data_IF_641932851866
#
_entry.id   IF_641932851866
#
_cell.length_a   1.000
_cell.length_b   1.000
_cell.length_c   1.000
_cell.angle_alpha   90.00
_cell.angle_beta   90.00
_cell.angle_gamma   90.00
#
_symmetry.space_group_name_H-M   'P 1'
#
loop_
_entity.id
_entity.type
_entity.pdbx_description
1 polymer ?
#
# COMPACT_ATOMS: atom_id res chain seq x y z
N UNK A 1 13.16 -3.15 -11.58
CA UNK A 1 13.78 -2.15 -10.88
C UNK A 1 15.49 -2.47 -10.89
N UNK A 2 15.54 -3.14 -9.59
CA UNK A 2 16.71 -3.30 -9.82
C UNK A 2 17.93 -4.06 -10.81
N UNK A 3 17.31 -4.64 -11.53
CA UNK A 3 18.11 -5.16 -12.50
C UNK A 3 18.47 -3.96 -14.02
N UNK A 4 17.00 -3.24 -14.40
CA UNK A 4 17.13 -2.14 -14.93
C UNK A 4 18.11 -0.95 -14.58
N UNK A 5 18.08 -0.54 -13.11
CA UNK A 5 19.13 0.05 -12.72
C UNK A 5 20.71 -0.35 -12.96
N UNK A 6 20.56 -1.53 -12.68
CA UNK A 6 22.12 -1.98 -12.74
C UNK A 6 22.47 -2.51 -14.40
N UNK A 7 21.44 -2.82 -15.28
CA UNK A 7 21.56 -2.24 -17.16
C UNK A 7 22.36 -1.62 -17.58
N UNK A 8 21.10 -0.32 -17.07
CA UNK A 8 21.09 0.92 -17.48
C UNK A 8 22.58 1.73 -17.46
N UNK A 9 22.72 1.75 -15.73
CA UNK A 9 24.12 2.20 -15.34
C UNK A 9 25.12 1.77 -15.88
N UNK A 10 25.47 0.24 -16.24
CA UNK A 10 26.26 -0.11 -16.45
C UNK A 10 26.56 0.39 -18.26
N UNK A 11 24.91 0.20 -19.12
CA UNK A 11 25.36 0.46 -20.26
C UNK A 11 25.83 2.09 -20.55
N UNK A 12 25.42 3.46 -19.41
CA UNK A 12 25.98 4.34 -19.48
C UNK A 12 27.45 4.24 -19.25
N UNK A 13 27.93 3.95 -18.26
CA UNK A 13 29.58 3.94 -17.69
C UNK A 13 29.99 3.34 -19.04
N UNK A 14 29.91 2.11 -19.20
CA UNK A 14 30.46 1.55 -20.64
C UNK A 14 29.85 2.49 -21.47
N UNK A 15 29.65 3.13 -22.40
CA UNK A 15 29.31 3.82 -23.54
C UNK A 15 30.22 5.45 -23.29
N UNK A 16 30.68 5.75 -21.80
CA UNK A 16 31.52 6.78 -21.35
C UNK A 16 33.05 6.20 -21.10
N UNK A 17 33.17 4.95 -21.13
CA UNK A 17 34.48 4.64 -21.16
C UNK A 17 35.14 4.19 -22.31
N UNK A 18 34.24 3.59 -23.73
CA UNK A 18 34.66 2.80 -24.29
C UNK A 18 33.40 3.86 -25.75
N UNK A 19 33.53 4.93 -25.44
CA UNK A 19 33.07 5.59 -26.63
C UNK A 19 33.17 5.20 -28.45
N UNK A 20 32.46 4.24 -28.86
CA UNK A 20 32.39 3.96 -30.56
C UNK A 20 31.66 4.71 -31.36
N UNK A 21 32.75 5.57 -31.95
CA UNK A 21 32.09 6.73 -33.05
C UNK A 21 31.73 5.92 -34.08
N UNK A 22 31.71 5.02 -34.40
CA UNK A 22 31.12 4.24 -35.76
C UNK A 22 29.73 3.59 -35.35
N UNK A 23 28.35 4.01 -34.46
CA UNK A 23 27.41 3.26 -34.03
C UNK A 23 26.29 4.33 -35.13
N UNK A 24 26.24 4.08 -36.41
CA UNK A 24 25.29 4.94 -37.15
C UNK A 24 23.81 4.79 -36.03
N UNK A 25 23.79 5.24 -35.54
CA UNK A 25 22.18 5.27 -34.98
C UNK A 25 20.72 5.56 -35.41
N UNK A 26 20.46 5.29 -36.14
CA UNK A 26 18.92 5.43 -36.22
C UNK A 26 18.31 6.70 -35.49
N UNK A 27 18.39 7.98 -35.01
CA UNK A 27 18.37 8.42 -34.05
C UNK A 27 16.77 9.10 -34.64
N UNK A 28 16.16 9.20 -35.99
CA UNK A 28 14.83 9.84 -36.16
C UNK A 28 14.08 8.62 -35.76
N UNK A 29 13.89 7.38 -35.50
CA UNK A 29 13.32 6.19 -35.29
C UNK A 29 13.27 5.60 -34.07
N UNK A 30 14.29 6.00 -33.02
CA UNK A 30 14.67 6.23 -31.87
C UNK A 30 13.73 7.31 -31.14
N UNK A 31 13.54 8.30 -31.62
CA UNK A 31 13.28 9.83 -30.99
C UNK A 31 11.94 9.81 -31.56
N UNK A 32 11.08 9.04 -32.08
CA UNK A 32 9.68 8.72 -32.62
C UNK A 32 9.16 7.56 -31.30
N UNK A 33 9.82 6.60 -30.94
CA UNK A 33 9.37 5.61 -30.35
C UNK A 33 9.35 6.19 -28.81
N UNK A 34 10.27 7.26 -28.67
CA UNK A 34 10.79 7.72 -27.46
C UNK A 34 9.32 9.19 -27.22
N UNK A 35 9.04 9.92 -28.62
CA UNK A 35 7.74 10.48 -28.21
C UNK A 35 6.64 9.71 -27.89
N UNK A 36 6.00 8.62 -28.59
CA UNK A 36 5.44 7.95 -28.59
C UNK A 36 5.23 7.39 -27.20
N UNK A 37 6.37 6.97 -26.74
CA UNK A 37 6.29 6.60 -25.23
C UNK A 37 5.96 7.68 -24.44
N UNK A 38 6.27 8.56 -24.62
CA UNK A 38 6.16 10.14 -23.55
C UNK A 38 4.76 10.09 -23.38
N UNK A 39 3.61 10.03 -24.66
CA UNK A 39 2.27 10.32 -24.52
C UNK A 39 1.77 9.58 -23.95
N UNK A 40 1.84 8.04 -23.90
CA UNK A 40 1.76 6.94 -23.47
C UNK A 40 1.47 7.03 -21.87
N UNK A 41 2.80 7.25 -21.12
CA UNK A 41 3.76 7.26 -19.72
C UNK A 41 2.75 8.44 -19.56
N UNK A 42 2.88 9.40 -19.99
CA UNK A 42 2.34 10.82 -19.38
C UNK A 42 0.65 10.78 -19.55
N UNK A 43 0.08 9.86 -20.36
CA UNK A 43 -1.40 10.03 -19.64
C UNK A 43 -1.68 8.97 -18.72
N UNK A 44 -0.85 7.88 -18.43
CA UNK A 44 -0.64 6.89 -17.22
C UNK A 44 -0.72 7.90 -16.16
N UNK A 45 0.48 8.67 -16.11
CA UNK A 45 0.91 9.43 -15.11
C UNK A 45 -0.28 10.51 -14.55
N UNK A 46 -0.72 11.11 -15.54
CA UNK A 46 -2.44 12.30 -15.42
C UNK A 46 -3.52 11.41 -14.98
N UNK A 47 -3.57 9.67 -15.18
CA UNK A 47 -4.76 9.12 -14.56
C UNK A 47 -4.38 9.25 -13.18
N UNK A 48 -3.61 8.13 -12.78
CA UNK A 48 -2.29 8.14 -11.49
C UNK A 48 -2.88 9.27 -10.34
N UNK A 49 -2.10 10.28 -11.03
CA UNK A 49 -1.91 11.77 -10.55
C UNK A 49 -3.19 11.98 -9.82
N UNK A 50 -4.31 12.03 -10.92
CA UNK A 50 -6.11 12.39 -10.76
C UNK A 50 -6.61 11.62 -9.74
N UNK A 51 -6.42 10.03 -9.80
CA UNK A 51 -6.54 9.02 -8.85
C UNK A 51 -6.08 9.25 -7.20
N UNK A 52 -4.56 9.56 -7.19
CA UNK A 52 -4.34 9.83 -6.00
C UNK A 52 -4.81 11.35 -4.91
N UNK A 53 -4.63 11.77 -5.79
CA UNK A 53 -5.33 13.52 -5.77
C UNK A 53 -7.01 13.53 -5.37
N UNK A 54 -7.71 12.76 -5.55
CA UNK A 54 -8.94 12.18 -5.14
C UNK A 54 -8.94 11.60 -3.83
N UNK A 55 -7.96 11.04 -3.35
CA UNK A 55 -8.45 10.18 -2.49
C UNK A 55 -6.88 11.15 -1.20
N UNK A 56 -6.15 12.03 -1.56
CA UNK A 56 -5.64 12.76 -0.67
C UNK A 56 -6.65 13.14 0.09
N UNK A 57 -7.41 14.00 -0.29
CA UNK A 57 -8.73 14.61 0.23
C UNK A 57 -7.56 16.05 1.01
N UNK A 58 -7.93 16.45 2.45
CA UNK A 58 -7.18 17.83 2.73
C UNK A 58 -5.85 17.52 3.61
N UNK A 59 -5.12 16.50 3.25
CA UNK A 59 -3.82 16.04 3.51
C UNK A 59 -2.49 16.86 2.73
N UNK A 60 -1.84 16.84 3.23
CA UNK A 60 -0.71 17.56 2.49
C UNK A 60 -0.06 16.69 2.01
N UNK A 61 0.56 16.54 0.34
CA UNK A 61 0.71 15.50 -0.51
C UNK A 61 2.22 14.60 0.43
N UNK A 62 2.42 15.20 0.89
CA UNK A 62 3.99 14.22 2.22
C UNK A 62 3.30 13.26 2.65
N UNK A 63 2.28 14.24 4.13
CA UNK A 63 1.34 13.40 4.47
C UNK A 63 0.94 12.04 4.40
N UNK A 64 -0.02 12.73 3.22
CA UNK A 64 -0.55 11.36 2.35
C UNK A 64 0.46 10.13 2.01
N UNK A 65 1.07 10.64 1.71
CA UNK A 65 2.65 9.29 1.08
C UNK A 65 2.75 8.60 2.49
N UNK A 66 2.83 9.34 3.62
CA UNK A 66 3.03 8.93 4.89
C UNK A 66 2.57 7.62 5.71
N UNK A 67 0.94 8.16 5.39
CA UNK A 67 0.18 7.85 6.46
C UNK A 67 -0.98 7.09 5.35
N UNK A 68 -0.89 6.99 4.33
CA UNK A 68 -1.97 6.14 3.35
C UNK A 68 -1.90 4.92 3.71
N UNK A 69 -3.18 4.30 3.94
CA UNK A 69 -3.06 3.13 3.62
C UNK A 69 -3.36 2.21 2.32
N UNK A 70 -3.36 3.13 1.37
CA UNK A 70 -3.09 2.83 -0.36
C UNK A 70 -1.83 2.94 -0.82
N UNK A 71 -0.60 2.11 -0.44
CA UNK A 71 0.75 2.17 -1.52
C UNK A 71 0.86 1.71 -2.43
N UNK A 72 -0.20 1.25 -2.72
CA UNK A 72 -0.37 0.45 -4.36
C UNK A 72 -0.66 2.16 -5.56
N UNK A 73 -1.58 3.05 -4.96
CA UNK A 73 -2.07 4.30 -5.79
C UNK A 73 -0.93 4.86 -5.65
N UNK A 74 -0.48 5.20 -4.71
CA UNK A 74 1.30 5.83 -4.53
C UNK A 74 1.95 5.34 -5.43
N UNK A 75 2.45 3.95 -5.33
CA UNK A 75 3.05 3.28 -6.16
C UNK A 75 3.65 3.25 -7.15
N UNK A 76 1.92 3.17 -7.73
CA UNK A 76 1.97 3.22 -9.47
C UNK A 76 2.06 5.24 -9.91
N UNK A 77 1.59 5.90 -9.31
CA UNK A 77 1.86 7.38 -9.34
C UNK A 77 3.52 7.53 -9.11
N UNK A 78 4.23 6.98 -8.66
CA UNK A 78 5.81 7.17 -8.15
C UNK A 78 6.45 6.54 -9.80
N UNK A 79 6.18 5.49 -10.04
CA UNK A 79 6.68 4.43 -11.05
C UNK A 79 6.47 5.28 -12.39
N UNK A 80 4.81 5.77 -12.86
CA UNK A 80 4.61 6.29 -14.04
C UNK A 80 5.58 7.25 -14.40
N UNK A 81 5.26 8.48 -12.94
CA UNK A 81 6.19 10.06 -12.47
C UNK A 81 7.84 9.80 -13.30
N UNK A 82 8.66 8.48 -12.53
CA UNK A 82 9.74 8.27 -13.04
C UNK A 82 9.69 7.72 -14.28
N UNK A 83 8.73 7.23 -15.38
CA UNK A 83 8.87 7.01 -16.45
C UNK A 83 8.54 8.03 -17.49
N UNK A 84 8.12 8.65 -17.14
CA UNK A 84 7.71 10.16 -17.67
C UNK A 84 9.32 11.09 -17.79
N UNK A 85 9.74 11.23 -16.91
CA UNK A 85 11.29 12.03 -16.24
C UNK A 85 12.00 11.19 -17.02
N UNK A 86 12.27 9.90 -16.62
CA UNK A 86 13.58 8.84 -17.70
C UNK A 86 13.08 8.69 -18.88
N UNK A 87 11.94 9.32 -19.70
CA UNK A 87 11.62 9.30 -21.13
C UNK A 87 12.40 10.75 -21.70
N UNK A 88 11.81 11.87 -20.96
CA UNK A 88 11.69 13.01 -21.22
C UNK A 88 13.80 12.95 -20.86
N UNK A 89 14.48 12.38 -20.08
CA UNK A 89 16.36 12.45 -19.89
C UNK A 89 16.69 11.78 -21.25
N UNK A 90 15.35 10.77 -21.93
CA UNK A 90 16.27 9.83 -22.91
C UNK A 90 16.07 10.69 -24.07
N UNK A 91 14.82 11.22 -23.91
CA UNK A 91 15.14 12.42 -25.43
C UNK A 91 15.71 13.35 -25.71
N UNK A 92 16.33 14.44 -24.10
CA UNK A 92 17.08 15.14 -24.26
C UNK A 92 18.58 14.68 -24.54
N UNK A 93 18.72 13.63 -23.76
CA UNK A 93 19.78 13.11 -24.23
C UNK A 93 20.41 12.59 -25.45
N UNK A 94 19.51 11.92 -26.31
CA UNK A 94 19.62 11.86 -27.56
C UNK A 94 19.92 12.72 -28.36
N UNK A 95 19.00 13.90 -28.42
CA UNK A 95 18.79 15.20 -29.24
C UNK A 95 20.02 15.97 -29.14
N UNK A 96 20.81 15.94 -28.06
CA UNK A 96 21.70 16.50 -27.74
C UNK A 96 23.10 15.76 -28.32
N UNK A 97 22.56 14.32 -27.81
CA UNK A 97 24.06 13.48 -28.82
C UNK A 97 23.56 13.56 -30.22
N UNK A 98 22.81 13.82 -30.85
CA UNK A 98 22.90 14.29 -32.01
C UNK A 98 23.18 15.49 -32.52
N UNK A 99 23.19 16.34 -31.56
CA UNK A 99 23.37 17.93 -32.70
C UNK A 99 25.20 18.22 -32.09
N UNK A 100 25.95 17.43 -31.10
CA UNK A 100 27.02 17.12 -31.00
C UNK A 100 27.80 16.26 -31.37
N UNK A 101 26.81 15.46 -32.34
CA UNK A 101 27.45 14.42 -32.69
C UNK A 101 28.84 13.64 -31.66
N UNK A 102 28.12 13.30 -30.74
CA UNK A 102 28.53 12.91 -29.17
C UNK A 102 27.74 11.61 -28.57
N UNK A 103 28.26 10.80 -28.31
CA UNK A 103 27.62 9.76 -27.13
C UNK A 103 27.48 10.22 -25.66
N UNK A 104 28.66 10.80 -25.56
CA UNK A 104 28.63 11.72 -24.39
C UNK A 104 27.28 11.73 -23.46
N UNK A 105 26.09 12.79 -24.17
CA UNK A 105 25.28 13.48 -23.15
C UNK A 105 23.77 11.62 -23.18
N UNK A 106 24.21 10.88 -24.25
CA UNK A 106 23.28 9.89 -24.16
C UNK A 106 23.62 8.91 -22.99
N UNK A 107 24.90 8.61 -22.94
CA UNK A 107 25.57 7.97 -21.90
C UNK A 107 24.95 8.72 -20.42
N UNK A 108 25.17 9.64 -20.16
CA UNK A 108 25.15 10.64 -18.75
C UNK A 108 23.39 10.19 -18.79
N UNK A 109 22.41 10.52 -19.88
CA UNK A 109 20.71 10.50 -19.58
C UNK A 109 20.97 9.00 -19.39
N UNK A 110 21.35 7.87 -19.49
CA UNK A 110 21.13 6.48 -19.32
C UNK A 110 21.54 6.63 -17.41
N UNK A 111 22.55 6.93 -17.26
CA UNK A 111 23.34 6.65 -15.87
C UNK A 111 21.83 7.55 -14.78
N UNK A 112 21.36 8.44 -15.20
CA UNK A 112 20.73 9.60 -14.29
C UNK A 112 19.55 8.21 -14.43
N UNK A 113 18.92 8.04 -15.47
CA UNK A 113 17.66 7.03 -15.71
C UNK A 113 17.89 5.91 -14.81
N UNK A 114 19.24 4.93 -14.91
CA UNK A 114 19.61 4.21 -13.95
C UNK A 114 19.32 4.32 -12.45
N UNK A 115 20.06 6.26 -11.89
CA UNK A 115 19.93 6.29 -10.86
C UNK A 115 18.22 6.39 -10.35
N UNK A 116 17.49 7.10 -11.27
CA UNK A 116 16.77 7.19 -11.11
C UNK A 116 15.61 5.73 -10.83
N UNK A 117 15.51 4.77 -11.48
CA UNK A 117 15.03 3.26 -11.00
C UNK A 117 15.76 2.45 -9.76
N UNK A 118 16.53 2.66 -9.86
CA UNK A 118 17.75 2.82 -8.02
C UNK A 118 17.01 2.98 -7.31
N UNK A 119 16.73 4.20 -7.48
CA UNK A 119 16.03 5.23 -5.84
C UNK A 119 14.56 4.53 -6.00
N UNK A 120 13.54 4.77 -7.07
CA UNK A 120 12.15 4.10 -7.10
C UNK A 120 12.44 2.46 -6.10
N UNK A 121 13.30 1.70 -6.70
CA UNK A 121 13.36 0.53 -6.59
C UNK A 121 13.37 0.34 -4.59
N UNK A 122 14.35 1.59 -3.92
CA UNK A 122 14.56 1.39 -2.36
C UNK A 122 12.93 1.82 -2.42
N UNK A 123 12.96 3.12 -2.44
CA UNK A 123 11.16 3.31 -2.48
C UNK A 123 10.27 2.35 -2.41
N UNK A 124 10.16 1.73 -3.29
CA UNK A 124 9.45 0.61 -3.49
C UNK A 124 9.09 -0.51 -2.68
N UNK A 125 10.91 -0.99 -2.57
CA UNK A 125 11.14 -1.88 -1.48
C UNK A 125 10.30 -1.71 0.04
N UNK A 126 10.55 -0.42 0.59
CA UNK A 126 10.17 0.26 1.35
C UNK A 126 9.02 0.00 1.70
N UNK A 127 8.14 0.51 0.96
CA UNK A 127 6.64 0.78 0.75
C UNK A 127 5.95 -0.62 0.63
N UNK A 128 6.76 -1.48 0.21
CA UNK A 128 6.13 -2.88 0.03
C UNK A 128 6.25 -3.62 1.61
N UNK A 129 7.79 -3.49 2.14
CA UNK A 129 8.18 -3.53 3.15
C UNK A 129 6.93 -3.73 4.26
N UNK A 130 6.87 -2.27 4.10
CA UNK A 130 5.61 -1.90 5.41
C UNK A 130 4.54 -2.57 5.76
N UNK A 131 4.17 -3.27 4.52
CA UNK A 131 2.69 -3.98 4.46
C UNK A 131 2.90 -5.10 4.93
N UNK A 132 4.59 -6.43 5.01
CA UNK A 132 4.54 -7.38 5.40
C UNK A 132 5.00 -7.60 6.98
N UNK A 133 5.06 -5.95 7.26
CA UNK A 133 5.06 -6.17 8.57
C UNK A 133 3.63 -5.37 9.47
N UNK A 134 2.96 -6.30 9.80
CA UNK A 134 2.06 -6.40 10.59
C UNK A 134 1.71 -4.97 11.19
N UNK A 135 1.16 -3.73 10.03
CA UNK A 135 0.57 -2.55 10.70
C UNK A 135 -0.50 -2.34 11.64
N UNK A 136 -0.55 -2.34 12.69
CA UNK A 136 -1.79 -1.73 13.08
C UNK A 136 -2.40 -0.40 12.63
N UNK A 137 -3.87 -0.46 13.23
CA UNK A 137 -4.20 0.99 12.85
C UNK A 137 -3.82 1.55 13.81
N UNK A 138 -4.02 3.34 13.31
CA UNK A 138 -4.00 4.51 13.88
C UNK A 138 -4.28 4.25 15.28
N UNK A 139 -3.35 4.33 16.44
CA UNK A 139 -4.32 4.38 18.29
C UNK A 139 -5.19 4.98 18.23
N UNK A 140 -5.18 6.38 17.64
CA UNK A 140 -7.02 7.09 17.59
C UNK A 140 -7.80 5.76 17.15
N UNK A 141 -7.63 5.08 15.92
CA UNK A 141 -8.26 4.72 15.51
C UNK A 141 -9.31 2.81 16.39
N UNK A 142 -7.91 2.64 16.84
CA UNK A 142 -7.71 1.31 18.03
C UNK A 142 -8.55 1.93 19.24
N UNK A 143 -8.37 2.97 19.62
CA UNK A 143 -9.36 3.99 20.23
C UNK A 143 -10.95 4.34 20.42
N UNK A 144 -11.40 4.24 19.14
CA UNK A 144 -12.51 4.25 18.73
C UNK A 144 -13.38 2.84 18.63
N UNK A 145 -12.51 1.87 18.45
CA UNK A 145 -12.88 0.54 18.46
C UNK A 145 -12.81 -0.04 20.08
N UNK A 146 -12.46 0.37 20.55
CA UNK A 146 -12.41 0.27 22.11
C UNK A 146 -13.39 0.62 23.09
N UNK A 147 -13.47 2.11 22.60
CA UNK A 147 -14.98 2.60 23.21
C UNK A 147 -16.32 2.11 22.59
N UNK A 148 -15.93 1.54 21.61
CA UNK A 148 -17.29 1.18 20.94
C UNK A 148 -17.67 -0.26 21.44
N UNK A 149 -16.22 -1.35 21.58
CA UNK A 149 -16.72 -2.46 22.09
C UNK A 149 -17.40 -2.56 23.19
N UNK A 150 -16.52 -2.24 24.44
CA UNK A 150 -16.71 -1.81 25.81
C UNK A 150 -17.93 -1.20 26.17
N UNK A 151 -18.97 -0.60 25.25
CA UNK A 151 -20.41 -0.20 25.33
C UNK A 151 -21.52 -1.25 24.86
N UNK A 152 -20.91 -2.09 24.50
CA UNK A 152 -22.10 -3.30 24.67
C UNK A 152 -22.08 -3.96 25.78
N UNK A 153 -23.50 -4.39 26.06
CA UNK A 153 -23.92 -4.99 27.41
C UNK A 153 -22.89 -6.02 27.61
N UNK A 154 -22.93 -7.16 26.63
CA UNK A 154 -22.34 -8.08 26.62
C UNK A 154 -20.66 -8.64 27.10
N UNK A 155 -19.99 -7.02 26.74
CA UNK A 155 -18.47 -7.14 27.71
C UNK A 155 -18.32 -6.01 28.65
N UNK A 156 -17.81 -7.25 29.94
CA UNK A 156 -17.19 -6.43 30.79
C UNK A 156 -15.42 -5.76 30.49
N UNK A 157 -15.01 -6.26 30.15
CA UNK A 157 -13.67 -6.06 30.03
C UNK A 157 -12.59 -6.58 28.74
N UNK A 158 -11.86 -5.59 28.23
CA UNK A 158 -11.11 -5.96 27.06
C UNK A 158 -9.95 -6.37 27.47
N UNK A 159 -9.44 -7.58 27.31
CA UNK A 159 -7.90 -8.17 27.74
C UNK A 159 -6.69 -7.51 27.00
N UNK A 160 -7.15 -8.07 25.47
CA UNK A 160 -6.21 -7.70 24.24
C UNK A 160 -7.26 -7.43 23.31
N UNK A 161 -6.63 -6.12 22.44
CA UNK A 161 -7.28 -5.55 21.58
C UNK A 161 -5.97 -5.18 20.43
N UNK A 162 -5.97 -6.22 19.32
CA UNK A 162 -5.23 -5.73 17.72
C UNK A 162 -5.81 -6.08 17.36
N UNK A 163 -5.31 -5.17 16.27
CA UNK A 163 -5.56 -4.70 14.63
C UNK A 163 -4.02 -5.18 13.60
N UNK A 164 -4.54 -5.46 12.68
CA UNK A 164 -3.64 -6.01 11.64
C UNK A 164 -4.22 -5.33 10.47
N UNK A 165 -3.40 -4.87 9.52
CA UNK A 165 -3.83 -4.49 8.31
C UNK A 165 -3.13 -5.09 7.37
N UNK A 166 -4.27 -6.33 6.38
CA UNK A 166 -3.76 -6.94 6.18
C UNK A 166 -4.02 -6.56 4.29
N UNK A 167 -4.76 -5.92 4.04
CA UNK A 167 -5.05 -5.20 2.83
C UNK A 167 -5.21 -4.44 2.37
N UNK A 168 -5.14 -3.17 1.46
CA UNK A 168 -6.01 -2.10 1.48
C UNK A 168 -7.61 -1.87 1.71
N UNK A 169 -7.93 -1.34 3.28
CA UNK A 169 -9.57 -1.53 3.22
C UNK A 169 -9.76 -2.90 3.90
N UNK A 170 -8.45 -3.38 4.39
CA UNK A 170 -8.70 -4.83 5.27
C UNK A 170 -8.48 -4.99 6.04
N UNK A 171 -8.62 -5.17 7.35
CA UNK A 171 -8.81 -5.11 8.74
C UNK A 171 -8.69 -6.33 9.50
N UNK A 172 -7.66 -7.00 9.95
CA UNK A 172 -8.43 -8.06 11.17
C UNK A 172 -7.93 -7.55 12.32
N UNK A 173 -8.98 -8.29 13.12
CA UNK A 173 -9.54 -7.35 15.10
C UNK A 173 -8.95 -8.70 15.11
N UNK A 174 -8.15 -8.94 16.10
CA UNK A 174 -8.06 -9.88 17.12
C UNK A 174 -8.23 -9.43 18.76
N UNK A 175 -9.57 -10.03 19.16
CA UNK A 175 -9.96 -9.72 20.68
C UNK A 175 -9.78 -10.95 21.14
N UNK A 176 -9.80 -10.51 22.66
CA UNK A 176 -9.81 -11.29 23.80
C UNK A 176 -10.76 -10.70 24.64
N UNK A 177 -11.71 -11.02 25.35
CA UNK A 177 -12.75 -9.99 26.11
C UNK A 177 -13.36 -11.13 27.41
N UNK A 178 -13.82 -10.38 28.25
CA UNK A 178 -14.19 -11.07 29.51
C UNK A 178 -16.11 -11.06 29.48
N UNK A 179 -16.73 -11.80 29.23
CA UNK A 179 -18.05 -11.92 28.70
C UNK A 179 -18.66 -10.99 30.28
N UNK A 180 -19.86 -10.13 29.98
CA UNK A 180 -20.71 -9.87 31.61
C UNK A 180 -21.46 -10.71 31.78
N UNK A 181 -21.20 -11.28 32.80
CA UNK A 181 -21.94 -13.02 33.42
C UNK A 181 -23.43 -12.51 33.80
N UNK A 182 -24.18 -11.47 33.60
CA UNK A 182 -25.42 -11.17 34.11
C UNK A 182 -25.78 -11.67 32.51
N UNK A 183 -25.80 -10.91 31.58
CA UNK A 183 -25.69 -11.65 29.99
C UNK A 183 -26.51 -12.91 30.09
N UNK A 184 -25.37 -13.96 30.82
CA UNK A 184 -25.90 -14.88 30.98
C UNK A 184 -27.03 -15.69 32.01
N UNK A 185 -27.03 -15.05 33.30
CA UNK A 185 -28.29 -15.21 34.42
C UNK A 185 -29.37 -15.53 33.85
N UNK A 186 -29.43 -14.30 33.17
CA UNK A 186 -31.16 -13.69 32.40
C UNK A 186 -31.52 -14.95 31.77
N UNK A 187 -30.86 -15.87 31.23
CA UNK A 187 -31.29 -17.15 30.05
C UNK A 187 -31.05 -18.41 30.71
N UNK A 188 -30.82 -18.68 32.12
CA UNK A 188 -31.18 -19.77 32.50
C UNK A 188 -32.22 -20.13 33.65
N UNK A 189 -33.07 -20.18 33.24
CA UNK A 189 -34.28 -20.70 34.48
C UNK A 189 -34.56 -22.21 34.21
N UNK A 190 -34.78 -22.91 35.14
CA UNK A 190 -34.97 -24.15 36.16
C UNK A 190 -34.83 -25.20 35.08
N UNK A 191 -33.95 -25.42 34.28
CA UNK A 191 -33.41 -26.81 33.51
C UNK A 191 -32.20 -27.65 33.99
N UNK A 192 -32.34 -28.96 33.75
CA UNK A 192 -31.28 -30.06 34.39
C UNK A 192 -29.52 -29.30 34.15
N UNK A 193 -28.95 -29.96 34.76
CA UNK A 193 -27.20 -29.21 34.07
C UNK A 193 -27.01 -29.08 32.85
N UNK A 194 -27.22 -30.44 32.32
CA UNK A 194 -27.07 -30.45 31.12
C UNK A 194 -27.50 -29.44 29.41
N UNK A 195 -28.82 -29.09 30.02
CA UNK A 195 -29.58 -28.21 29.16
C UNK A 195 -28.93 -27.18 29.61
N UNK A 196 -28.73 -26.59 31.04
CA UNK A 196 -27.82 -25.39 31.59
C UNK A 196 -26.84 -24.51 30.34
N UNK A 197 -25.88 -25.91 30.63
CA UNK A 197 -24.62 -25.61 29.95
C UNK A 197 -25.07 -25.16 28.28
N UNK A 198 -25.76 -26.52 27.83
CA UNK A 198 -26.11 -26.11 26.22
C UNK A 198 -26.68 -25.31 25.94
N UNK A 199 -27.59 -24.57 26.72
CA UNK A 199 -28.33 -22.97 26.52
C UNK A 199 -27.36 -22.30 26.67
N UNK A 200 -26.50 -22.44 27.22
CA UNK A 200 -25.02 -21.12 28.01
C UNK A 200 -24.18 -21.16 26.63
N UNK A 201 -23.82 -22.24 26.05
CA UNK A 201 -22.65 -22.56 24.96
C UNK A 201 -23.54 -21.87 23.82
N UNK A 202 -24.70 -21.92 23.70
CA UNK A 202 -26.06 -21.24 22.33
C UNK A 202 -25.88 -20.30 23.02
N UNK A 203 -26.26 -19.19 24.09
CA UNK A 203 -26.74 -17.97 24.26
C UNK A 203 -24.79 -17.46 23.76
N UNK A 204 -23.77 -18.09 24.54
CA UNK A 204 -22.68 -17.51 23.92
C UNK A 204 -22.09 -16.96 22.84
N UNK A 205 -22.15 -18.23 21.67
CA UNK A 205 -21.94 -18.16 20.43
C UNK A 205 -22.71 -17.45 19.29
N UNK A 206 -24.45 -17.17 20.06
CA UNK A 206 -25.40 -15.84 19.35
C UNK A 206 -24.76 -14.82 19.92
N UNK A 207 -24.34 -14.48 21.22
CA UNK A 207 -23.97 -12.94 21.79
C UNK A 207 -22.27 -12.23 20.88
N UNK A 208 -21.89 -13.73 20.35
CA UNK A 208 -20.32 -13.31 19.68
C UNK A 208 -20.85 -13.14 18.56
N UNK A 209 -21.57 -13.61 17.56
CA UNK A 209 -22.13 -13.32 16.20
C UNK A 209 -22.74 -12.07 16.10
N UNK A 210 -23.48 -11.81 17.36
CA UNK A 210 -24.38 -10.58 17.43
C UNK A 210 -22.94 -9.22 17.34
N UNK A 211 -22.31 -9.81 18.22
CA UNK A 211 -21.01 -8.83 18.52
C UNK A 211 -20.26 -8.40 16.87
N UNK A 212 -19.85 -9.36 16.63
CA UNK A 212 -19.07 -9.85 14.96
C UNK A 212 -19.78 -8.51 14.40
N UNK A 213 -20.72 -9.09 14.24
CA UNK A 213 -21.87 -8.15 13.30
C UNK A 213 -22.28 -6.76 13.14
N UNK A 214 -22.37 -6.42 14.55
CA UNK A 214 -22.36 -5.05 15.43
C UNK A 214 -21.14 -4.07 14.96
N UNK A 215 -19.72 -5.03 15.28
CA UNK A 215 -18.44 -4.65 14.90
C UNK A 215 -17.96 -4.21 13.66
N UNK A 216 -18.68 -5.16 12.48
CA UNK A 216 -18.46 -4.76 11.44
C UNK A 216 -19.48 -3.96 10.30
N UNK A 217 -20.76 -3.61 11.39
CA UNK A 217 -21.50 -2.97 10.72
C UNK A 217 -20.70 -1.08 10.60
N UNK A 218 -20.68 -1.07 11.88
CA UNK A 218 -19.71 -0.10 12.34
C UNK A 218 -18.72 0.65 11.78
N UNK A 219 -17.82 -0.38 11.59
CA UNK A 219 -16.37 -0.49 11.12
C UNK A 219 -15.99 -1.24 9.91
N UNK A 220 -16.87 -1.37 8.44
CA UNK A 220 -16.89 -1.99 7.54
C UNK A 220 -15.67 -2.32 6.89
N UNK A 221 -14.72 -1.68 7.22
CA UNK A 221 -12.79 -2.45 6.86
C UNK A 221 -12.84 -3.08 7.83
N UNK A 222 -13.41 -3.92 8.95
CA UNK A 222 -12.82 -4.76 9.67
C UNK A 222 -13.44 -6.22 8.83
N UNK A 223 -13.15 -6.42 8.28
CA UNK A 223 -13.28 -8.02 7.75
C UNK A 223 -13.09 -9.21 8.35
N UNK A 224 -12.27 -9.32 9.31
CA UNK A 224 -11.67 -10.58 9.56
C UNK A 224 -11.95 -9.88 11.55
N UNK A 225 -12.38 -10.62 11.70
CA UNK A 225 -12.79 -10.91 13.45
C UNK A 225 -12.15 -11.71 14.04
N UNK A 226 -11.24 -12.28 14.86
CA UNK A 226 -10.70 -13.26 15.87
C UNK A 226 -11.00 -12.86 17.40
N UNK A 227 -11.94 -13.99 17.73
CA UNK A 227 -12.75 -12.99 18.82
C UNK A 227 -12.66 -14.44 20.39
N UNK A 228 -11.59 -14.28 21.15
CA UNK A 228 -11.37 -15.59 22.12
C UNK A 228 -11.99 -14.74 23.27
N UNK A 229 -12.48 -15.96 24.01
CA UNK A 229 -13.18 -15.24 25.62
C UNK A 229 -12.32 -16.04 26.41
N UNK A 230 -12.03 -14.99 27.58
CA UNK A 230 -11.04 -15.43 28.90
C UNK A 230 -12.35 -15.91 30.01
#
# INVERSE_FOLDING_TARGET
FFIGFGVTVYHGVSSLLNPHPDAQFSYGLGIGILIFSLLVEGYAFIIAYKEVYSKKGSLTFNMFIRESDDPTSIGVLLEDGIAVIGVFLALSGMAISNYFHSQIPDAIASILIGILLGVLAVIMAYMNGRLLINRSLSLSDEDEIRKFILALDTVDKITVLKTEIIAPDQVKLSLEIDFNVSFIEDNISDDSVSNIIQKSVKGVGKAINEMEKQIQNRFPNIKYIDLEIN
#
